data_IF_628114366281
#
_entry.id   IF_628114366281
#
_cell.length_a   1.000
_cell.length_b   1.000
_cell.length_c   1.000
_cell.angle_alpha   90.00
_cell.angle_beta   90.00
_cell.angle_gamma   90.00
#
_symmetry.space_group_name_H-M   'P 1'
#
loop_
_entity.id
_entity.type
_entity.pdbx_description
1 polymer ?
#
# COMPACT_ATOMS: atom_id res chain seq x y z
N UNK A 1 9.66 13.37 2.08
CA UNK A 1 9.59 11.94 1.86
C UNK A 1 8.24 11.91 1.38
N UNK A 2 7.68 11.72 0.09
CA UNK A 2 6.85 11.27 -0.94
C UNK A 2 6.00 10.09 -0.53
N UNK A 3 4.29 10.52 -0.12
CA UNK A 3 3.64 9.37 0.14
C UNK A 3 2.97 9.44 -1.31
N UNK A 4 2.87 7.63 -1.30
CA UNK A 4 1.95 7.34 -2.89
C UNK A 4 0.40 6.98 -1.98
N UNK A 5 -0.50 7.38 -2.59
CA UNK A 5 -1.71 7.53 -1.70
C UNK A 5 -2.48 7.11 -3.37
N UNK A 6 -3.93 5.59 -2.77
CA UNK A 6 -4.59 5.73 -3.45
C UNK A 6 -5.73 6.76 -4.02
N UNK A 7 -6.11 6.59 -5.50
CA UNK A 7 -6.55 7.99 -5.77
C UNK A 7 -8.21 7.86 -5.18
N UNK A 8 -8.54 6.70 -5.45
CA UNK A 8 -10.59 6.21 -4.68
C UNK A 8 -10.09 6.40 -2.86
N UNK A 9 -9.41 4.94 -2.84
CA UNK A 9 -9.59 4.66 -0.93
C UNK A 9 -9.74 5.55 -0.01
N UNK A 10 -7.85 6.42 -0.81
CA UNK A 10 -7.10 7.32 -0.25
C UNK A 10 -6.49 7.04 1.40
N UNK A 11 -6.27 5.52 1.08
CA UNK A 11 -5.09 4.95 1.64
C UNK A 11 -3.72 4.65 1.05
N UNK A 12 -2.53 5.00 2.37
CA UNK A 12 -1.53 4.87 2.00
C UNK A 12 -0.96 3.66 1.08
N UNK A 13 -0.07 3.57 0.09
CA UNK A 13 0.01 2.50 -0.34
C UNK A 13 1.22 1.69 -0.55
N UNK A 14 2.28 3.02 -0.58
CA UNK A 14 3.59 3.04 -0.43
C UNK A 14 4.21 4.54 -0.47
N UNK A 15 5.65 4.82 0.01
CA UNK A 15 6.22 5.79 0.01
C UNK A 15 7.64 5.36 -1.01
N UNK A 16 8.28 6.92 -1.05
CA UNK A 16 9.70 7.38 -1.73
C UNK A 16 11.14 6.03 -1.04
N UNK A 17 10.50 6.06 0.18
CA UNK A 17 11.98 5.01 0.91
C UNK A 17 11.79 3.65 -0.08
N UNK A 18 11.43 2.97 -0.85
CA UNK A 18 11.15 1.85 -1.21
C UNK A 18 12.32 2.40 -2.84
N UNK A 19 12.79 1.41 -3.44
CA UNK A 19 13.18 1.63 -5.04
C UNK A 19 11.63 1.04 -6.18
N UNK A 20 12.01 2.37 -6.55
CA UNK A 20 10.54 2.78 -7.32
C UNK A 20 11.35 2.62 -9.23
N UNK A 21 10.55 1.88 -9.73
CA UNK A 21 10.88 1.84 -11.11
C UNK A 21 9.36 2.03 -12.06
N UNK A 22 9.59 2.49 -13.32
CA UNK A 22 8.72 2.86 -13.89
C UNK A 22 8.25 2.02 -15.31
N UNK A 23 7.36 1.15 -15.31
CA UNK A 23 7.15 0.11 -16.14
C UNK A 23 6.20 0.56 -17.18
N UNK A 24 5.93 -0.73 -18.32
CA UNK A 24 5.15 -0.53 -19.39
C UNK A 24 4.65 1.30 -19.96
N UNK A 25 5.63 1.79 -20.58
CA UNK A 25 5.67 3.48 -20.78
C UNK A 25 5.17 4.58 -19.79
N UNK A 26 5.72 3.96 -18.83
CA UNK A 26 5.47 4.85 -17.48
C UNK A 26 3.93 4.58 -17.25
N UNK A 27 3.48 3.48 -17.25
CA UNK A 27 1.93 3.45 -17.35
C UNK A 27 1.57 2.85 -15.81
N UNK A 28 2.58 2.01 -15.20
CA UNK A 28 2.94 1.20 -14.30
C UNK A 28 3.92 1.68 -13.13
N UNK A 29 3.89 1.56 -11.70
CA UNK A 29 5.20 1.65 -11.25
C UNK A 29 5.25 0.47 -10.41
N UNK A 30 6.10 0.22 -10.25
CA UNK A 30 6.91 -1.39 -9.86
C UNK A 30 8.02 -0.92 -8.69
N UNK A 31 7.78 -1.49 -7.56
CA UNK A 31 7.80 -0.61 -6.57
C UNK A 31 8.52 -2.63 -5.50
N UNK A 32 10.10 -2.49 -5.52
CA UNK A 32 11.11 -3.38 -4.49
C UNK A 32 10.80 -3.44 -3.38
N UNK A 33 10.54 -4.50 -2.88
CA UNK A 33 10.09 -4.65 -1.52
C UNK A 33 11.56 -6.11 -1.00
N UNK A 34 11.41 -6.24 0.52
CA UNK A 34 12.22 -7.17 0.92
C UNK A 34 11.50 -8.06 2.28
N UNK A 35 11.47 -9.23 2.06
CA UNK A 35 10.83 -10.03 2.87
C UNK A 35 11.39 -9.64 4.65
N UNK A 36 10.96 -9.58 5.26
CA UNK A 36 11.14 -9.05 6.46
C UNK A 36 10.36 -10.42 7.44
N UNK A 37 11.02 -10.19 8.91
CA UNK A 37 10.58 -10.44 9.87
C UNK A 37 9.83 -9.97 10.70
N UNK A 38 8.95 -9.81 11.83
CA UNK A 38 8.88 -9.32 13.07
C UNK A 38 8.11 -10.17 14.16
N UNK A 39 8.52 -9.95 15.02
CA UNK A 39 7.99 -10.81 16.62
C UNK A 39 7.20 -9.78 17.17
N UNK A 40 5.73 -10.29 16.40
CA UNK A 40 3.90 -9.50 17.47
C UNK A 40 4.22 -10.53 18.75
N UNK A 41 3.93 -9.07 20.07
CA UNK A 41 3.82 -9.68 21.17
C UNK A 41 4.50 -9.71 22.48
N UNK A 42 5.93 -8.72 21.91
CA UNK A 42 6.89 -8.34 23.14
C UNK A 42 6.58 -6.95 23.43
N UNK A 43 5.09 -6.49 24.15
CA UNK A 43 5.01 -5.21 24.78
C UNK A 43 6.10 -5.76 26.02
N UNK A 44 7.34 -5.15 26.21
CA UNK A 44 8.07 -5.54 27.53
C UNK A 44 7.03 -4.92 28.42
N UNK A 45 6.74 -5.86 29.36
CA UNK A 45 6.10 -5.58 30.87
C UNK A 45 7.03 -4.41 31.83
N UNK A 46 8.13 -3.67 30.89
CA UNK A 46 9.10 -2.33 31.10
C UNK A 46 8.10 -1.38 30.86
N UNK A 47 6.94 -1.30 29.78
CA UNK A 47 6.37 -0.34 29.44
C UNK A 47 5.41 0.08 30.20
N UNK A 48 4.84 -0.99 31.12
CA UNK A 48 3.63 -1.02 31.46
C UNK A 48 4.43 -0.36 33.50
N UNK A 49 5.06 0.73 33.33
CA UNK A 49 5.26 1.42 34.60
C UNK A 49 4.35 1.89 35.30
N UNK A 50 4.38 1.13 36.53
CA UNK A 50 3.62 1.24 38.19
C UNK A 50 2.44 0.72 38.89
N UNK A 51 2.52 -0.10 39.20
CA UNK A 51 2.25 -0.35 40.75
C UNK A 51 2.45 -1.60 41.09
N UNK A 52 3.86 -1.66 41.87
CA UNK A 52 4.32 -3.25 42.49
C UNK A 52 3.05 -3.56 43.95
N UNK A 53 2.60 -3.98 43.79
CA UNK A 53 2.25 -4.76 44.67
C UNK A 53 1.16 -6.16 44.85
N UNK A 54 1.98 -7.06 45.12
CA UNK A 54 1.64 -8.59 46.07
C UNK A 54 1.25 -9.77 44.73
N UNK A 55 2.07 -10.80 44.63
CA UNK A 55 1.83 -11.60 45.11
C UNK A 55 1.75 -13.02 43.19
N UNK A 56 2.74 -12.80 42.62
CA UNK A 56 2.90 -14.39 41.35
C UNK A 56 2.29 -15.56 41.92
N UNK A 57 2.79 -16.26 41.20
CA UNK A 57 3.14 -16.29 39.47
C UNK A 57 1.96 -17.35 38.64
N UNK A 58 1.91 -16.42 37.59
CA UNK A 58 1.21 -17.20 36.23
C UNK A 58 1.77 -16.27 35.14
N UNK A 59 3.48 -16.97 34.35
CA UNK A 59 3.81 -16.30 33.50
C UNK A 59 2.82 -16.50 32.46
N UNK A 60 1.93 -16.02 32.20
CA UNK A 60 1.20 -16.30 30.56
C UNK A 60 2.72 -16.00 29.94
N UNK A 61 3.28 -17.16 29.47
CA UNK A 61 4.81 -16.67 28.27
C UNK A 61 3.26 -16.94 27.19
N UNK A 62 3.27 -15.21 26.80
CA UNK A 62 2.45 -15.09 25.24
C UNK A 62 3.62 -15.63 24.49
N UNK A 63 2.54 -16.36 23.78
CA UNK A 63 3.70 -17.09 22.15
C UNK A 63 3.89 -15.58 21.39
N UNK A 64 4.86 -15.40 21.26
CA UNK A 64 5.55 -14.44 20.53
C UNK A 64 5.62 -15.03 19.53
N UNK A 65 4.45 -14.28 18.47
CA UNK A 65 4.52 -14.93 17.18
C UNK A 65 5.03 -14.06 16.16
N UNK A 66 5.92 -14.93 15.05
CA UNK A 66 6.89 -14.20 13.92
C UNK A 66 5.83 -14.36 12.69
N UNK A 67 5.63 -12.84 12.54
CA UNK A 67 4.71 -13.08 11.27
C UNK A 67 6.22 -12.78 10.00
N UNK A 68 5.91 -13.00 9.14
CA UNK A 68 7.16 -12.77 7.75
C UNK A 68 6.12 -12.31 7.34
N UNK A 69 6.88 -11.66 6.11
CA UNK A 69 6.14 -10.95 4.94
C UNK A 69 6.94 -9.98 4.65
N UNK A 70 6.36 -9.21 3.17
CA UNK A 70 7.05 -8.52 2.37
C UNK A 70 7.20 -7.16 3.44
N UNK A 71 7.81 -5.91 3.04
CA UNK A 71 8.00 -5.09 4.32
C UNK A 71 7.31 -4.08 3.71
N UNK A 72 7.08 -3.74 2.34
CA UNK A 72 5.83 -2.73 1.86
C UNK A 72 4.34 -3.71 2.26
N UNK A 73 3.96 -4.55 2.35
CA UNK A 73 2.48 -5.01 2.60
C UNK A 73 2.53 -4.66 4.32
N UNK A 74 3.60 -5.13 5.08
CA UNK A 74 3.05 -5.10 6.57
C UNK A 74 3.72 -3.21 7.10
N UNK A 75 4.47 -2.63 6.31
CA UNK A 75 4.35 -1.35 6.73
C UNK A 75 3.28 -0.16 6.19
N UNK A 76 2.29 -0.71 5.63
CA UNK A 76 1.22 0.45 5.20
C UNK A 76 -0.09 -0.55 5.01
N UNK A 77 0.16 -1.94 6.06
CA UNK A 77 -1.44 -2.57 6.49
C UNK A 77 -1.82 -3.29 5.08
N UNK A 78 -1.31 -3.45 4.28
CA UNK A 78 -2.21 -4.01 2.59
C UNK A 78 -2.35 -5.14 3.50
N UNK A 79 -3.81 -5.22 2.96
CA UNK A 79 -4.36 -6.67 2.94
C UNK A 79 -4.75 -7.51 2.26
N UNK A 80 -5.08 -8.73 2.10
CA UNK A 80 -5.22 -9.77 1.05
C UNK A 80 -6.41 -10.05 0.89
N UNK A 81 -7.16 -9.35 -0.30
CA UNK A 81 -9.21 -9.56 -0.62
C UNK A 81 -8.87 -11.08 -0.85
N UNK A 82 -9.92 -12.10 -0.72
CA UNK A 82 -10.36 -13.42 -1.36
C UNK A 82 -10.14 -13.13 -3.09
N UNK A 83 -8.54 -14.06 -3.37
CA UNK A 83 -8.61 -14.10 -4.36
C UNK A 83 -8.70 -14.91 -5.49
N UNK A 84 -9.95 -14.55 -6.18
CA UNK A 84 -10.23 -15.37 -7.64
C UNK A 84 -10.62 -14.54 -8.62
N UNK A 85 -9.88 -15.29 -9.80
CA UNK A 85 -9.81 -14.20 -11.25
C UNK A 85 -11.09 -13.80 -11.62
N UNK A 86 -12.23 -14.31 -11.23
CA UNK A 86 -12.94 -13.91 -12.28
C UNK A 86 -13.54 -12.60 -11.25
N UNK A 87 -13.71 -12.47 -9.79
CA UNK A 87 -13.39 -11.26 -9.08
C UNK A 87 -13.08 -10.41 -9.08
N UNK A 88 -11.53 -10.43 -9.47
CA UNK A 88 -10.55 -9.38 -10.41
C UNK A 88 -10.50 -9.17 -11.09
N UNK A 89 -11.31 -9.39 -12.26
CA UNK A 89 -11.54 -9.02 -13.55
C UNK A 89 -12.94 -7.89 -13.71
N UNK A 90 -13.56 -8.17 -12.45
CA UNK A 90 -14.57 -7.59 -11.94
C UNK A 90 -13.89 -6.13 -11.24
N UNK A 91 -13.82 -6.23 -10.24
CA UNK A 91 -12.83 -5.42 -9.81
C UNK A 91 -12.13 -4.17 -10.48
N UNK A 92 -10.98 -5.34 -11.17
CA UNK A 92 -10.27 -4.13 -12.27
C UNK A 92 -11.24 -3.41 -13.20
N UNK A 93 -12.21 -3.78 -13.65
CA UNK A 93 -12.54 -3.28 -14.41
C UNK A 93 -14.07 -1.93 -14.11
N UNK A 94 -14.01 -1.98 -13.08
CA UNK A 94 -14.89 -0.56 -12.29
C UNK A 94 -13.81 -0.30 -11.63
N UNK A 95 -12.80 -0.65 -11.47
CA UNK A 95 -11.75 0.92 -11.18
C UNK A 95 -11.02 1.19 -12.11
N UNK A 96 -11.10 0.13 -13.51
CA UNK A 96 -10.45 1.45 -14.52
C UNK A 96 -11.62 2.56 -14.52
N UNK A 97 -12.96 2.43 -14.66
CA UNK A 97 -13.69 3.28 -14.67
C UNK A 97 -14.12 4.58 -13.96
N UNK A 98 -13.56 4.23 -12.43
CA UNK A 98 -13.33 5.14 -11.66
C UNK A 98 -12.17 5.66 -11.65
N UNK A 99 -11.05 5.62 -12.14
CA UNK A 99 -9.60 5.84 -12.41
C UNK A 99 -10.08 7.10 -14.05
N UNK A 100 -10.72 6.36 -14.88
CA UNK A 100 -11.07 7.09 -16.06
C UNK A 100 -12.31 8.92 -15.42
N UNK A 101 -12.69 8.18 -14.55
CA UNK A 101 -13.70 9.63 -14.37
C UNK A 101 -12.54 10.78 -13.80
N UNK A 102 -11.72 10.04 -13.00
CA UNK A 102 -11.21 10.96 -11.98
C UNK A 102 -9.83 11.89 -12.87
N UNK A 103 -9.94 10.94 -13.25
CA UNK A 103 -8.19 11.58 -14.73
C UNK A 103 -9.41 12.41 -15.75
N UNK A 104 -10.69 12.30 -16.25
CA UNK A 104 -11.94 13.17 -16.89
C UNK A 104 -11.23 14.63 -16.43
N UNK A 105 -11.74 14.53 -15.14
CA UNK A 105 -11.61 15.52 -14.10
C UNK A 105 -10.87 16.74 -13.76
N UNK A 106 -9.14 15.99 -13.49
CA UNK A 106 -7.95 16.41 -13.35
C UNK A 106 -6.99 16.25 -14.31
N UNK A 107 -6.83 15.53 -15.15
CA UNK A 107 -5.69 14.78 -15.76
C UNK A 107 -6.09 14.61 -17.08
N UNK A 108 -7.24 15.12 -18.04
CA UNK A 108 -7.89 14.66 -19.20
C UNK A 108 -7.06 14.12 -20.47
N UNK A 109 -5.85 14.61 -20.76
CA UNK A 109 -4.95 14.38 -21.61
C UNK A 109 -4.44 12.92 -21.48
N UNK A 110 -4.50 12.79 -20.03
CA UNK A 110 -3.84 10.82 -19.69
C UNK A 110 -5.17 9.83 -19.68
N UNK A 111 -6.35 10.26 -20.10
CA UNK A 111 -7.48 9.21 -19.92
C UNK A 111 -6.82 8.25 -21.64
N UNK A 112 -7.06 8.36 -22.70
CA UNK A 112 -6.29 7.97 -23.49
C UNK A 112 -5.19 6.75 -23.58
N UNK A 113 -4.15 7.48 -22.97
CA UNK A 113 -3.31 7.06 -22.85
C UNK A 113 -3.41 5.56 -21.49
N UNK A 114 -3.85 6.20 -21.01
CA UNK A 114 -3.80 4.81 -19.73
C UNK A 114 -5.35 3.90 -19.86
N UNK A 115 -6.47 4.06 -20.70
CA UNK A 115 -7.44 3.40 -20.75
C UNK A 115 -6.86 2.84 -21.99
N UNK A 116 -5.82 2.59 -22.99
CA UNK A 116 -5.43 2.09 -23.80
C UNK A 116 -4.39 0.62 -23.29
N UNK A 117 -3.51 1.52 -22.28
CA UNK A 117 -2.17 0.57 -21.79
C UNK A 117 -2.81 -0.02 -20.87
N UNK A 118 -3.67 0.42 -19.96
CA UNK A 118 -4.30 -0.75 -18.53
C UNK A 118 -4.98 -1.94 -19.39
N UNK A 119 -5.57 -1.83 -20.79
CA UNK A 119 -6.00 -2.80 -20.87
C UNK A 119 -5.22 -4.24 -21.98
N UNK A 120 -4.25 -3.41 -22.14
CA UNK A 120 -3.26 -4.67 -22.69
C UNK A 120 -2.45 -5.06 -21.75
N UNK A 121 -1.99 -4.32 -20.35
CA UNK A 121 -1.23 -4.83 -19.47
C UNK A 121 -2.59 -5.96 -17.95
N UNK A 122 -3.95 -5.44 -18.26
CA UNK A 122 -4.45 -6.47 -17.61
C UNK A 122 -4.43 -7.67 -18.29
N UNK A 123 -4.75 -7.59 -19.57
CA UNK A 123 -4.64 -8.84 -20.05
C UNK A 123 -3.25 -10.06 -20.09
N UNK A 124 -2.16 -8.82 -20.03
CA UNK A 124 -0.57 -9.81 -19.61
C UNK A 124 -1.06 -10.78 -18.38
N UNK A 125 -1.49 -9.44 -17.15
CA UNK A 125 -1.79 -9.90 -15.49
C UNK A 125 -2.84 -10.90 -15.38
N UNK A 126 -4.51 -10.99 -16.53
CA UNK A 126 -4.68 -12.19 -16.64
C UNK A 126 -4.38 -13.07 -16.86
N UNK A 127 -3.60 -13.44 -17.90
CA UNK A 127 -2.94 -14.81 -18.85
C UNK A 127 -1.60 -15.32 -17.05
N UNK A 128 -1.07 -14.56 -16.44
CA UNK A 128 -0.49 -15.00 -15.79
C UNK A 128 -0.69 -14.72 -14.14
N UNK A 129 -2.45 -14.46 -14.09
CA UNK A 129 -3.07 -14.40 -12.77
C UNK A 129 -2.71 -15.14 -11.53
N UNK A 130 -2.09 -16.68 -11.37
CA UNK A 130 -1.42 -17.29 -10.61
C UNK A 130 -0.33 -17.49 -10.31
N UNK A 131 0.65 -15.68 -10.74
CA UNK A 131 1.82 -15.67 -10.00
C UNK A 131 1.27 -14.66 -9.12
N UNK A 132 0.43 -14.04 -9.37
CA UNK A 132 0.46 -12.92 -8.52
C UNK A 132 -0.06 -12.80 -7.01
N UNK A 133 0.27 -12.46 -6.30
CA UNK A 133 -0.68 -12.22 -5.24
C UNK A 133 -1.25 -10.74 -5.02
N UNK A 134 -2.76 -11.23 -4.39
CA UNK A 134 -3.69 -9.48 -4.51
C UNK A 134 -3.66 -8.94 -3.02
N UNK A 135 -3.24 -7.77 -3.23
CA UNK A 135 -3.30 -6.80 -1.86
C UNK A 135 -4.07 -5.51 -2.23
N UNK A 136 -4.62 -4.50 -1.01
CA UNK A 136 -5.80 -4.03 -1.50
C UNK A 136 -5.29 -2.96 0.25
N UNK A 137 -5.69 -1.64 0.19
CA UNK A 137 -5.20 -0.97 0.58
C UNK A 137 -5.60 -1.24 2.46
N UNK A 138 -5.60 -0.71 3.55
CA UNK A 138 -5.87 -1.09 4.42
C UNK A 138 -7.49 -1.20 4.85
N UNK A 139 -7.76 0.10 4.41
CA UNK A 139 -9.30 0.43 4.52
C UNK A 139 -10.43 -0.85 3.44
N UNK A 140 -9.73 -1.61 2.89
CA UNK A 140 -10.28 -3.08 1.97
C UNK A 140 -11.64 -2.20 1.18
N UNK A 141 -11.21 -1.10 0.80
CA UNK A 141 -12.22 -0.38 -0.09
C UNK A 141 -12.44 -1.23 -1.50
N UNK A 142 -13.51 -1.93 -1.85
CA UNK A 142 -13.60 -2.92 -2.83
C UNK A 142 -13.63 -1.67 -4.54
N UNK A 143 -13.34 -0.23 -4.64
CA UNK A 143 -13.35 0.20 -5.78
C UNK A 143 -11.76 0.83 -5.48
N UNK A 144 -11.00 0.75 -4.75
CA UNK A 144 -9.53 1.05 -4.31
C UNK A 144 -8.76 0.30 -4.93
N UNK A 145 -7.35 0.67 -5.30
CA UNK A 145 -6.47 -0.14 -6.05
C UNK A 145 -6.14 -1.48 -5.39
N UNK A 146 -6.15 -2.41 -6.52
CA UNK A 146 -6.15 -3.90 -6.30
C UNK A 146 -4.45 -3.99 -6.55
N UNK A 147 -3.34 -4.00 -5.61
CA UNK A 147 -2.48 -4.39 -6.45
C UNK A 147 -1.54 -5.78 -6.52
N UNK A 148 -0.27 -5.89 -7.47
CA UNK A 148 -0.03 -7.11 -7.46
C UNK A 148 1.39 -7.39 -7.04
N UNK A 149 1.53 -8.17 -6.15
CA UNK A 149 2.93 -9.03 -5.75
C UNK A 149 3.50 -10.00 -6.48
N UNK A 150 4.63 -9.87 -6.85
CA UNK A 150 5.20 -10.89 -7.68
C UNK A 150 6.62 -10.89 -7.27
N UNK A 151 8.00 -12.07 -7.57
CA UNK A 151 9.33 -12.18 -6.83
C UNK A 151 9.60 -12.07 -8.59
N UNK A 152 10.87 -11.66 -8.83
CA UNK A 152 12.07 -11.42 -9.78
C UNK A 152 12.26 -13.05 -10.06
N UNK A 153 13.08 -12.73 -11.09
CA UNK A 153 13.57 -14.31 -11.30
C UNK A 153 14.51 -14.65 -9.90
N UNK A 154 14.91 -14.43 -10.04
CA UNK A 154 15.57 -14.81 -8.15
C UNK A 154 14.61 -15.66 -7.56
N UNK A 155 13.36 -15.44 -7.20
CA UNK A 155 12.67 -15.63 -6.26
C UNK A 155 12.76 -15.98 -5.11
N UNK A 156 13.59 -14.44 -4.91
CA UNK A 156 13.45 -14.31 -3.58
C UNK A 156 13.09 -12.28 -2.95
N UNK A 157 13.00 -12.20 -4.59
CA UNK A 157 13.10 -10.16 -4.11
C UNK A 157 11.87 -9.99 -4.98
N UNK A 158 10.77 -9.39 -3.57
CA UNK A 158 9.39 -9.24 -4.07
C UNK A 158 9.49 -7.76 -4.81
N UNK A 159 8.34 -7.96 -5.29
CA UNK A 159 7.83 -6.50 -6.23
C UNK A 159 6.67 -6.39 -6.42
N UNK A 160 5.86 -5.08 -6.34
CA UNK A 160 4.47 -4.78 -6.15
C UNK A 160 4.40 -4.17 -7.50
N UNK A 161 3.53 -4.21 -8.26
CA UNK A 161 2.76 -3.46 -8.84
C UNK A 161 1.78 -2.25 -8.82
N UNK A 162 1.49 -1.35 -9.49
CA UNK A 162 0.48 0.04 -8.79
C UNK A 162 0.71 0.65 -10.39
N UNK A 163 -1.22 0.51 -10.76
CA UNK A 163 -1.49 1.97 -11.85
C UNK A 163 -0.80 3.24 -11.26
N UNK A 164 -0.11 3.90 -12.04
CA UNK A 164 0.71 5.09 -12.16
C UNK A 164 -0.65 6.17 -11.78
N UNK A 165 -1.55 6.03 -12.76
CA UNK A 165 -2.85 7.24 -13.18
C UNK A 165 -3.52 7.01 -11.83
N UNK A 166 -3.27 5.68 -11.01
CA UNK A 166 -4.44 5.65 -10.10
C UNK A 166 -3.77 5.78 -8.86
N UNK A 167 -2.88 6.58 -8.73
CA UNK A 167 -1.81 6.85 -7.44
C UNK A 167 -2.03 8.98 -7.22
N UNK A 168 -2.21 9.15 -6.10
CA UNK A 168 -2.23 11.01 -5.69
C UNK A 168 -0.77 10.91 -4.77
N UNK A 169 0.15 11.49 -5.41
CA UNK A 169 2.05 12.00 -4.81
C UNK A 169 1.58 13.00 -3.59
N UNK A 170 1.90 12.97 -2.46
CA UNK A 170 1.79 13.73 -1.60
C UNK A 170 3.43 13.94 -0.83
N UNK A 171 4.16 15.16 -0.73
CA UNK A 171 5.25 15.70 0.04
C UNK A 171 4.82 16.07 1.52
N UNK A 172 5.17 15.00 2.55
CA UNK A 172 4.74 15.42 3.69
C UNK A 172 5.76 16.42 4.57
N UNK A 173 6.62 16.99 3.86
CA UNK A 173 7.72 17.80 4.61
C UNK A 173 6.91 19.21 4.49
N UNK A 174 6.07 19.33 3.48
CA UNK A 174 5.45 20.57 3.53
C UNK A 174 4.69 21.25 4.60
N UNK A 175 3.91 20.12 5.42
CA UNK A 175 3.17 20.74 6.49
C UNK A 175 3.76 21.32 7.45
N UNK A 176 5.10 21.62 7.91
CA UNK A 176 5.57 22.52 8.85
C UNK A 176 5.74 23.78 8.36
N UNK A 177 5.08 24.39 7.88
CA UNK A 177 4.85 25.63 7.17
C UNK A 177 3.55 26.24 7.79
N UNK A 178 2.89 25.57 8.29
CA UNK A 178 1.24 26.48 8.73
C UNK A 178 1.60 26.57 10.87
N UNK A 179 2.33 26.41 11.26
CA UNK A 179 2.22 27.03 12.52
C UNK A 179 3.22 27.93 12.42
N UNK A 180 2.61 29.61 12.00
CA UNK A 180 3.30 30.55 12.00
C UNK A 180 2.69 31.55 12.34
N UNK A 181 1.63 31.94 13.17
CA UNK A 181 1.40 33.19 13.76
C UNK A 181 0.37 32.94 14.76
N UNK A 182 0.74 32.59 15.93
CA UNK A 182 -0.23 33.12 17.09
C UNK A 182 0.52 34.13 18.00
N UNK A 183 0.60 35.33 17.10
CA UNK A 183 0.79 36.31 18.33
C UNK A 183 -0.19 36.14 20.12
N UNK A 184 0.53 35.67 20.96
CA UNK A 184 -0.15 35.55 22.28
C UNK A 184 0.35 37.83 22.44
N UNK A 185 -1.06 38.22 22.13
CA UNK A 185 -0.93 39.83 22.63
C UNK A 185 -1.40 38.95 24.55
N UNK A 186 -0.92 39.50 25.25
CA UNK A 186 -0.81 40.02 26.72
C UNK A 186 -1.60 41.15 27.03
N UNK A 187 -2.21 41.36 27.77
CA UNK A 187 -3.07 42.29 27.98
C UNK A 187 -3.12 41.94 29.92
#
# INVERSE_FOLDING_TARGET
>A
MIIYWDLISHDEMFSDIYKIQEMADGLCLEVEGKMVSRTEGNISDSLIGGNASAKGPEGKSTESTVVIGVDIVMNHSLRKPPSQKETYKKSIKDYMKSIKGKLEEQRPERVKPFMTGAAEQIKHILANFKNYQLFIGENMNPDGIVTLLDYREDGVTPYIIFFKDGLERKNVNKFGNYFGSITCHHN
#
